data_IF_930335049624
#
_entry.id   IF_930335049624
#
_cell.length_a   1.000
_cell.length_b   1.000
_cell.length_c   1.000
_cell.angle_alpha   90.00
_cell.angle_beta   90.00
_cell.angle_gamma   90.00
#
_symmetry.space_group_name_H-M   'P 1'
#
loop_
_entity.id
_entity.type
_entity.pdbx_description
1 polymer ?
#
# COMPACT_ATOMS: atom_id res chain seq x y z
N UNK A 1 0.19 0.93 22.50
CA UNK A 1 0.97 1.93 23.07
C UNK A 1 0.72 3.28 21.94
N UNK A 2 0.72 4.11 22.53
CA UNK A 2 1.00 5.26 21.56
C UNK A 2 1.81 4.87 20.23
N UNK A 3 1.83 5.27 19.16
CA UNK A 3 3.07 5.26 17.91
C UNK A 3 3.68 6.60 18.57
N UNK A 4 3.16 7.28 18.92
CA UNK A 4 4.19 8.71 18.91
C UNK A 4 5.13 8.62 20.12
N UNK A 5 4.58 7.88 21.39
CA UNK A 5 5.51 7.61 22.53
C UNK A 5 6.22 6.26 22.34
N UNK A 6 6.09 5.16 21.18
CA UNK A 6 7.09 4.22 20.40
C UNK A 6 8.09 5.44 19.92
N UNK A 7 7.79 5.89 18.65
CA UNK A 7 8.84 6.87 17.71
C UNK A 7 9.72 7.73 18.67
N UNK A 8 9.50 8.15 19.93
CA UNK A 8 10.11 9.20 21.16
C UNK A 8 10.68 7.63 21.77
N UNK A 9 10.91 6.54 22.17
CA UNK A 9 11.56 5.40 23.08
C UNK A 9 12.44 4.99 21.78
N UNK A 10 12.12 4.96 20.66
CA UNK A 10 13.28 4.71 19.51
C UNK A 10 14.24 5.69 19.09
N UNK A 11 13.93 6.46 19.86
CA UNK A 11 15.11 7.70 19.72
C UNK A 11 14.70 8.38 18.44
N UNK A 12 13.56 8.03 17.49
CA UNK A 12 13.24 8.86 16.31
C UNK A 12 12.42 9.78 16.14
N UNK A 13 12.88 10.75 16.42
CA UNK A 13 12.48 12.62 16.26
C UNK A 13 12.07 13.28 15.36
N UNK A 14 11.09 13.61 15.00
CA UNK A 14 10.61 14.46 13.58
C UNK A 14 9.72 15.50 13.90
N UNK A 15 10.17 16.86 13.46
CA UNK A 15 9.01 17.79 13.67
C UNK A 15 7.87 17.46 12.99
N UNK A 16 6.85 18.09 13.57
CA UNK A 16 5.44 18.16 12.69
C UNK A 16 5.71 18.48 11.67
N UNK A 17 6.12 19.49 11.46
CA UNK A 17 5.81 20.36 9.77
C UNK A 17 7.19 19.63 8.88
N UNK A 18 7.53 18.59 9.41
CA UNK A 18 8.15 17.23 8.49
C UNK A 18 7.47 16.36 8.28
N UNK A 19 6.61 16.18 8.63
CA UNK A 19 5.53 15.02 8.52
C UNK A 19 4.78 15.06 7.51
N UNK A 20 4.38 14.03 7.09
CA UNK A 20 3.37 13.74 6.46
C UNK A 20 2.06 13.09 6.45
N UNK A 21 0.92 13.21 6.60
CA UNK A 21 -0.52 12.62 6.46
C UNK A 21 -0.28 11.25 5.38
N UNK A 22 -0.76 10.07 6.12
CA UNK A 22 -0.46 8.87 5.35
C UNK A 22 -1.91 8.68 5.86
N UNK A 23 -3.02 7.96 4.62
CA UNK A 23 -3.72 7.09 4.93
C UNK A 23 -3.53 5.17 4.29
N UNK A 24 -3.37 4.41 5.16
CA UNK A 24 -2.64 3.30 4.05
C UNK A 24 -3.74 2.26 3.53
N UNK A 25 -4.43 1.68 2.39
CA UNK A 25 -5.07 1.22 1.95
C UNK A 25 -4.69 -0.48 1.65
N UNK A 26 -4.83 -1.72 2.02
CA UNK A 26 -4.26 -2.98 1.65
C UNK A 26 -4.71 -4.29 1.60
N UNK A 27 -4.53 -4.81 1.10
CA UNK A 27 -5.30 -6.43 0.92
C UNK A 27 -4.90 -7.02 1.62
N UNK A 28 -4.13 -7.25 2.83
CA UNK A 28 -3.41 -7.60 3.80
C UNK A 28 -3.17 -8.82 3.97
N UNK A 29 -4.26 -9.87 3.75
CA UNK A 29 -4.47 -11.04 4.12
C UNK A 29 -4.48 -12.03 2.48
N UNK A 30 -4.13 -10.86 1.50
CA UNK A 30 -3.69 -11.89 0.13
C UNK A 30 -3.06 -12.74 -0.13
N UNK A 31 -1.70 -11.73 0.53
CA UNK A 31 -0.22 -12.47 0.90
C UNK A 31 0.52 -12.19 2.13
N UNK A 32 1.09 -12.46 1.90
CA UNK A 32 2.55 -12.07 3.08
C UNK A 32 3.12 -10.75 3.34
N UNK A 33 3.45 -9.80 2.38
CA UNK A 33 4.25 -8.80 1.74
C UNK A 33 3.78 -7.25 2.47
N UNK A 34 2.49 -7.58 2.43
CA UNK A 34 1.43 -6.26 3.56
C UNK A 34 2.24 -5.97 4.33
N UNK A 35 2.48 -6.51 5.25
CA UNK A 35 2.21 -6.35 6.55
C UNK A 35 3.58 -5.87 6.67
N UNK A 36 4.97 -5.99 6.14
CA UNK A 36 6.06 -5.86 6.16
C UNK A 36 6.25 -4.28 5.67
N UNK A 37 4.75 -3.97 4.59
CA UNK A 37 5.06 -2.61 4.42
C UNK A 37 4.40 -1.76 4.95
N UNK A 38 2.93 -2.20 6.03
CA UNK A 38 2.25 -1.69 6.91
C UNK A 38 3.11 -1.35 8.63
N UNK A 39 4.13 -2.19 8.60
CA UNK A 39 5.18 -2.18 10.12
C UNK A 39 6.18 -0.98 9.52
N UNK A 40 6.81 -1.32 8.40
CA UNK A 40 7.48 -0.21 7.85
C UNK A 40 7.14 1.47 7.58
N UNK A 41 5.66 1.60 7.27
CA UNK A 41 5.15 2.83 7.47
C UNK A 41 4.78 3.14 9.02
N UNK A 42 4.19 2.31 9.76
CA UNK A 42 3.85 2.42 11.26
C UNK A 42 5.65 2.82 11.66
N UNK A 43 6.22 2.57 11.40
CA UNK A 43 7.53 2.72 12.47
C UNK A 43 8.45 4.21 11.24
N UNK A 44 7.89 4.25 10.32
CA UNK A 44 8.51 5.60 9.61
C UNK A 44 8.19 7.15 10.81
N UNK A 45 8.69 8.03 11.20
CA UNK A 45 8.32 8.97 11.79
C UNK A 45 8.07 10.15 10.85
N UNK A 46 8.34 10.09 9.63
CA UNK A 46 8.07 11.00 9.04
C UNK A 46 6.18 11.27 8.10
N UNK A 47 5.91 9.80 8.79
CA UNK A 47 4.25 9.08 8.64
C UNK A 47 3.62 9.59 9.35
N UNK A 48 2.55 10.26 9.64
CA UNK A 48 1.35 10.91 10.36
C UNK A 48 0.67 9.30 9.58
N UNK A 49 0.40 8.36 9.94
CA UNK A 49 -0.16 7.10 9.81
C UNK A 49 -2.02 7.97 10.33
N UNK A 50 -2.92 7.64 9.95
CA UNK A 50 -4.20 8.18 10.53
C UNK A 50 -4.91 7.18 10.43
N UNK A 51 -5.01 5.96 9.41
CA UNK A 51 -5.48 4.91 9.71
C UNK A 51 -5.47 3.52 8.64
N UNK A 52 -5.81 2.49 8.40
CA UNK A 52 -5.72 1.75 7.51
C UNK A 52 -6.94 0.93 7.30
N UNK A 53 -7.40 1.33 6.07
CA UNK A 53 -8.22 0.27 5.41
C UNK A 53 -8.10 -0.84 4.73
N UNK A 54 -8.77 -1.80 5.85
CA UNK A 54 -8.83 -3.03 4.73
C UNK A 54 -9.71 -3.08 3.42
N UNK A 55 -8.24 -3.44 2.03
CA UNK A 55 -9.32 -3.77 0.96
C UNK A 55 -9.82 -5.46 0.77
N UNK A 56 -10.41 -5.08 -0.24
CA UNK A 56 -10.78 -6.78 -0.46
C UNK A 56 -9.62 -7.20 -2.01
N UNK A 57 -9.80 -8.48 -2.21
CA UNK A 57 -9.43 -8.84 -2.50
C UNK A 57 -10.20 -10.21 -3.78
N UNK A 58 -11.50 -10.25 -4.11
CA UNK A 58 -12.35 -10.64 -4.91
C UNK A 58 -11.93 -11.17 -5.79
N UNK A 59 -10.99 -11.17 -6.54
CA UNK A 59 -10.92 -12.28 -7.47
C UNK A 59 -10.37 -13.43 -6.88
N UNK A 60 -9.58 -13.76 -6.05
CA UNK A 60 -9.31 -14.74 -4.97
C UNK A 60 -10.62 -15.56 -5.07
N UNK A 61 -11.74 -14.71 -4.85
CA UNK A 61 -13.18 -15.69 -4.30
C UNK A 61 -14.16 -14.94 -4.74
N UNK A 62 -14.45 -14.75 -6.22
CA UNK A 62 -15.42 -13.90 -7.17
C UNK A 62 -17.00 -14.42 -6.36
N UNK A 63 -17.28 -13.12 -5.88
CA UNK A 63 -18.90 -12.93 -5.41
C UNK A 63 -19.36 -13.15 -3.91
N UNK A 64 -17.76 -13.53 -3.33
CA UNK A 64 -18.10 -14.27 -1.85
C UNK A 64 -18.22 -13.10 -0.96
N UNK A 65 -17.80 -11.86 -1.07
CA UNK A 65 -17.79 -10.20 -0.66
C UNK A 65 -17.19 -10.85 0.94
N UNK A 66 -16.36 -11.85 1.26
CA UNK A 66 -15.69 -12.01 2.51
C UNK A 66 -14.44 -11.70 2.56
N UNK A 67 -13.74 -11.29 1.77
CA UNK A 67 -12.18 -11.69 1.78
C UNK A 67 -11.29 -9.76 2.01
N UNK A 68 -12.32 -8.51 2.57
CA UNK A 68 -12.13 -8.00 3.12
C UNK A 68 -11.88 -7.61 4.32
N UNK A 69 -13.16 -8.51 4.88
CA UNK A 69 -13.13 -9.34 6.48
C UNK A 69 -12.11 -9.68 6.96
N UNK A 70 -11.75 -11.06 6.03
CA UNK A 70 -10.41 -11.30 6.09
C UNK A 70 -9.17 -10.56 6.62
N UNK A 71 -8.37 -9.23 5.37
CA UNK A 71 -8.23 -8.57 5.69
C UNK A 71 -8.14 -7.80 7.00
N UNK A 72 -9.10 -7.47 7.49
CA UNK A 72 -9.24 -6.73 8.29
C UNK A 72 -9.04 -7.29 9.89
N UNK A 73 -9.74 -8.53 9.52
CA UNK A 73 -9.21 -9.89 10.87
C UNK A 73 -7.08 -9.82 10.98
N UNK A 74 -6.51 -9.71 9.88
CA UNK A 74 -5.44 -10.01 9.74
C UNK A 74 -4.58 -8.77 9.91
N UNK A 75 -5.36 -6.98 9.58
CA UNK A 75 -5.02 -6.11 10.59
C UNK A 75 -5.10 -6.23 12.23
N UNK A 76 -5.69 -6.63 12.77
CA UNK A 76 -6.04 -6.80 13.75
C UNK A 76 -4.64 -7.64 14.81
N UNK A 77 -5.01 -8.82 13.87
CA UNK A 77 -3.71 -9.49 14.24
C UNK A 77 -2.25 -9.29 14.79
N UNK A 78 -1.57 -8.14 13.12
CA UNK A 78 -0.61 -7.41 12.92
C UNK A 78 -0.68 -5.94 13.96
N UNK A 79 -1.44 -5.30 14.43
CA UNK A 79 -1.77 -4.24 15.30
C UNK A 79 -1.47 -4.89 16.51
N UNK A 80 -2.06 -6.01 16.67
CA UNK A 80 -1.83 -6.65 18.18
C UNK A 80 -0.60 -7.03 18.31
N UNK A 81 0.04 -7.49 17.47
CA UNK A 81 1.61 -7.88 17.50
C UNK A 81 2.53 -6.60 17.38
N UNK A 82 2.44 -5.51 16.85
CA UNK A 82 3.54 -4.47 17.00
C UNK A 82 2.68 -3.28 18.36
N UNK A 83 1.34 -3.73 19.36
CA UNK A 83 1.10 -2.99 20.24
C UNK A 83 0.92 -1.78 19.82
N UNK A 84 0.00 -1.64 18.92
CA UNK A 84 -0.13 0.11 18.77
C UNK A 84 -1.61 0.24 18.81
N UNK A 85 -1.84 1.12 19.24
CA UNK A 85 -3.98 1.23 19.92
C UNK A 85 -4.46 2.60 19.20
N UNK A 86 -3.61 3.57 18.64
CA UNK A 86 -4.26 5.06 18.04
C UNK A 86 -4.31 4.62 16.95
N UNK A 87 -3.69 4.05 15.97
CA UNK A 87 -3.79 3.86 14.40
C UNK A 87 -4.58 3.11 14.13
N UNK A 88 -6.54 3.50 13.61
CA UNK A 88 -7.27 2.91 13.60
C UNK A 88 -6.89 1.88 12.71
N UNK A 89 -7.55 0.65 12.75
CA UNK A 89 -8.17 -0.37 11.59
C UNK A 89 -9.67 -0.59 10.81
N UNK A 90 -9.76 0.01 9.72
CA UNK A 90 -11.42 0.67 9.23
C UNK A 90 -11.58 -0.43 7.88
N UNK A 91 -12.99 -1.26 8.44
CA UNK A 91 -13.60 -2.06 7.16
C UNK A 91 -13.61 -0.80 5.34
N UNK A 92 -13.08 -1.65 4.75
CA UNK A 92 -13.28 -1.26 3.19
C UNK A 92 -14.42 -1.57 2.79
N UNK A 93 -14.52 -1.44 1.14
CA UNK A 93 -15.44 -2.09 0.78
C UNK A 93 -15.53 -3.42 0.53
N UNK A 94 -16.61 -4.38 0.48
CA UNK A 94 -16.57 -5.70 0.03
C UNK A 94 -16.12 -6.39 -1.18
N UNK A 95 -16.76 -5.55 -2.07
CA UNK A 95 -16.53 -5.88 -3.56
C UNK A 95 -16.04 -4.81 -4.65
N UNK A 96 -15.23 -4.91 -5.65
CA UNK A 96 -15.45 -3.67 -6.94
C UNK A 96 -16.64 -3.56 -6.99
N UNK A 97 -16.25 -1.98 -7.66
CA UNK A 97 -17.55 -0.90 -8.39
C UNK A 97 -17.83 -1.76 -9.20
N UNK A 98 -19.04 -1.42 -9.72
CA UNK A 98 -19.84 -1.98 -10.85
C UNK A 98 -20.02 -1.53 -11.67
N UNK A 99 -19.09 -0.28 -11.83
CA UNK A 99 -19.20 0.70 -12.96
C UNK A 99 -18.16 1.82 -12.70
N UNK A 100 -17.68 2.59 -13.59
CA UNK A 100 -17.08 3.80 -12.82
C UNK A 100 -17.66 5.14 -12.35
N UNK A 101 -18.98 4.71 -12.44
CA UNK A 101 -19.78 6.12 -11.77
C UNK A 101 -20.22 5.44 -10.40
N UNK A 102 -20.05 4.21 -9.91
CA UNK A 102 -20.73 3.58 -8.37
C UNK A 102 -19.64 4.12 -7.80
N UNK A 103 -20.48 4.52 -6.18
CA UNK A 103 -19.90 4.76 -5.30
C UNK A 103 -20.64 4.57 -3.72
N UNK A 104 -20.00 2.99 -3.85
CA UNK A 104 -20.34 2.53 -2.74
C UNK A 104 -19.63 3.28 -1.46
N UNK A 105 -20.18 2.97 -0.30
CA UNK A 105 -19.74 3.43 1.03
C UNK A 105 -19.20 2.56 1.83
N UNK A 106 -18.30 2.58 2.51
CA UNK A 106 -17.75 1.79 3.88
C UNK A 106 -17.26 2.74 4.86
N UNK A 107 -16.64 2.52 6.22
CA UNK A 107 -16.06 2.88 6.82
C UNK A 107 -14.42 3.96 6.65
N UNK A 108 -13.56 2.80 5.61
CA UNK A 108 -12.88 3.51 5.00
C UNK A 108 -13.35 4.78 4.09
N UNK A 109 -13.90 4.28 3.20
CA UNK A 109 -14.32 5.19 2.16
C UNK A 109 -14.95 6.97 2.94
N UNK A 110 -15.61 6.60 3.87
CA UNK A 110 -16.05 7.84 5.27
C UNK A 110 -14.98 8.48 5.70
N UNK A 111 -13.89 8.03 5.87
CA UNK A 111 -12.97 8.27 7.02
C UNK A 111 -11.74 8.52 6.30
N UNK A 112 -11.72 8.21 4.49
CA UNK A 112 -10.74 9.07 3.74
C UNK A 112 -11.25 9.97 3.26
N UNK A 113 -12.61 10.38 3.02
CA UNK A 113 -13.37 11.59 2.75
C UNK A 113 -13.04 12.83 3.77
N UNK A 114 -13.49 11.95 5.03
CA UNK A 114 -13.00 12.95 6.07
C UNK A 114 -11.51 13.55 6.38
N UNK A 115 -10.89 12.84 6.22
CA UNK A 115 -9.62 12.95 6.51
C UNK A 115 -9.08 13.74 5.41
N UNK A 116 -9.15 13.92 3.89
CA UNK A 116 -9.00 14.69 2.83
C UNK A 116 -9.75 16.08 3.33
N UNK A 117 -11.17 16.12 3.40
CA UNK A 117 -11.05 17.64 3.99
C UNK A 117 -11.24 18.12 5.22
N UNK A 118 -9.88 17.45 6.07
CA UNK A 118 -9.61 17.87 7.19
C UNK A 118 -8.85 19.34 6.94
N UNK A 119 -8.83 20.36 7.96
CA UNK A 119 -8.46 21.30 7.64
C UNK A 119 -6.90 21.41 8.44
N UNK A 120 -5.96 21.02 7.66
CA UNK A 120 -4.60 20.39 8.41
C UNK A 120 -3.19 20.47 6.93
N UNK A 121 -2.69 21.61 7.02
CA UNK A 121 -1.66 22.06 6.16
C UNK A 121 -0.97 21.14 5.56
N UNK A 122 -0.65 19.97 5.91
CA UNK A 122 0.36 19.24 5.59
C UNK A 122 -0.41 17.84 4.52
N UNK A 123 0.74 17.56 3.75
CA UNK A 123 -0.08 16.84 2.30
C UNK A 123 -0.63 15.60 3.22
N UNK A 124 -1.83 15.30 2.55
CA UNK A 124 -2.20 13.65 2.72
C UNK A 124 -1.64 12.75 1.35
N UNK A 125 -1.51 12.04 1.78
CA UNK A 125 -1.14 10.29 0.86
C UNK A 125 -1.85 9.45 0.83
N UNK A 126 -2.55 8.60 0.06
CA UNK A 126 -2.67 7.06 0.70
C UNK A 126 -2.06 6.31 -0.30
N UNK A 127 -1.39 5.57 0.13
CA UNK A 127 -0.64 4.60 -0.40
C UNK A 127 -1.72 3.02 -0.14
N UNK A 128 -1.74 2.56 -2.01
CA UNK A 128 -2.55 2.07 -2.61
C UNK A 128 -1.52 1.00 -2.43
N UNK A 129 -1.73 -0.72 -2.20
CA UNK A 129 -1.40 -1.86 -1.81
C UNK A 129 -2.59 -2.89 -2.14
N UNK A 130 -3.31 -2.95 -2.89
CA UNK A 130 -4.45 -3.62 -2.63
C UNK A 130 -5.68 -2.85 -3.83
N UNK A 131 -6.48 -3.36 -4.09
CA UNK A 131 -7.76 -3.14 -4.79
C UNK A 131 -7.93 -1.30 -4.37
N UNK A 132 -8.30 -0.37 -5.66
CA UNK A 132 -8.51 0.72 -5.64
C UNK A 132 -9.80 1.13 -5.16
N UNK A 133 -11.00 0.22 -4.96
CA UNK A 133 -12.18 0.29 -4.91
C UNK A 133 -12.63 1.72 -3.84
N UNK A 134 -11.97 1.63 -2.73
CA UNK A 134 -12.65 2.48 -1.72
C UNK A 134 -11.86 4.35 -2.22
N UNK A 135 -10.30 4.11 -2.61
CA UNK A 135 -10.27 5.38 -2.65
C UNK A 135 -11.00 5.74 -4.38
N UNK A 136 -11.29 4.79 -5.36
CA UNK A 136 -12.36 5.46 -6.51
C UNK A 136 -13.71 5.99 -5.55
N UNK A 137 -14.50 5.00 -4.65
CA UNK A 137 -15.53 5.10 -4.21
C UNK A 137 -15.48 6.95 -3.60
N UNK A 138 -15.17 7.42 -2.49
CA UNK A 138 -14.05 8.10 -2.47
C UNK A 138 -14.40 9.31 -2.65
N UNK A 139 -13.69 9.32 -4.50
CA UNK A 139 -13.45 10.28 -5.14
C UNK A 139 -14.50 10.27 -6.02
N UNK A 140 -15.45 9.50 -6.45
CA UNK A 140 -16.81 9.62 -6.79
C UNK A 140 -18.07 9.78 -6.14
N UNK A 141 -17.91 9.50 -4.85
CA UNK A 141 -18.60 10.77 -3.51
C UNK A 141 -18.48 11.97 -3.40
N UNK A 142 -17.47 12.27 -3.32
CA UNK A 142 -16.91 13.82 -3.23
C UNK A 142 -15.76 14.00 -4.14
N UNK A 143 -16.15 14.54 -5.53
CA UNK A 143 -14.72 14.98 -6.41
C UNK A 143 -13.87 15.94 -5.72
N UNK A 144 -14.49 16.81 -4.50
CA UNK A 144 -13.55 18.05 -4.38
C UNK A 144 -12.26 17.35 -3.42
N UNK A 145 -12.21 16.61 -2.87
CA UNK A 145 -11.01 15.66 -2.41
C UNK A 145 -9.96 15.25 -3.60
N UNK A 146 -10.32 15.39 -4.95
CA UNK A 146 -8.92 14.92 -5.72
C UNK A 146 -7.50 15.85 -5.31
N UNK A 147 -8.12 16.66 -5.48
CA UNK A 147 -6.90 17.92 -5.30
C UNK A 147 -6.49 18.08 -3.92
N UNK A 148 -6.43 17.31 -3.03
CA UNK A 148 -6.08 17.30 -1.67
C UNK A 148 -5.29 15.83 -1.57
N UNK A 149 -5.54 15.37 -2.00
CA UNK A 149 -4.55 13.94 -1.69
C UNK A 149 -3.70 13.50 -2.80
N UNK A 150 -2.71 12.81 -2.88
CA UNK A 150 -1.89 12.16 -3.72
C UNK A 150 -1.76 10.64 -3.45
N UNK A 151 -2.26 10.15 -4.36
CA UNK A 151 -2.74 7.98 -4.51
C UNK A 151 -1.13 7.60 -4.91
N UNK A 152 -0.46 7.01 -3.78
CA UNK A 152 1.11 6.22 -3.91
C UNK A 152 0.49 4.63 -4.20
N UNK A 153 0.36 4.16 -5.86
CA UNK A 153 -0.20 3.37 -5.93
C UNK A 153 0.34 1.62 -6.23
N UNK A 154 0.36 0.84 -5.83
CA UNK A 154 1.40 -0.86 -6.14
C UNK A 154 0.53 -0.65 -7.58
N UNK A 155 0.42 -1.05 -8.43
CA UNK A 155 -0.43 -1.56 -9.40
C UNK A 155 0.19 -1.50 -10.84
N UNK A 156 -0.23 -1.72 -11.87
CA UNK A 156 -0.49 -1.38 -13.31
C UNK A 156 0.32 -2.41 -13.74
N UNK A 157 0.38 -2.66 -15.14
CA UNK A 157 1.17 -3.28 -16.00
C UNK A 157 2.21 -2.13 -16.62
N UNK A 158 4.02 -2.27 -17.09
CA UNK A 158 4.62 -1.50 -17.59
C UNK A 158 3.78 -0.98 -19.10
N UNK A 159 3.77 0.47 -18.95
CA UNK A 159 3.69 1.34 -19.77
C UNK A 159 5.28 0.79 -21.82
N UNK A 160 4.68 1.01 -22.62
CA UNK A 160 2.95 1.48 -23.18
C UNK A 160 1.59 0.94 -22.88
N UNK A 161 2.17 -0.68 -23.04
CA UNK A 161 1.22 -1.24 -23.15
C UNK A 161 -0.22 -1.79 -22.14
N UNK A 162 0.52 -1.52 -20.99
CA UNK A 162 -0.20 -2.26 -19.38
C UNK A 162 -0.75 -3.70 -20.15
N UNK A 163 -1.23 -4.31 -19.04
CA UNK A 163 -1.76 -5.80 -19.16
C UNK A 163 -2.87 -6.02 -17.69
N UNK A 164 -2.48 -7.12 -18.03
CA UNK A 164 -2.76 -7.81 -16.38
C UNK A 164 -2.06 -7.85 -15.20
N UNK A 165 -2.59 -7.29 -13.95
CA UNK A 165 -2.02 -6.92 -12.79
C UNK A 165 -2.55 -7.23 -11.67
N UNK A 166 -2.58 -7.90 -10.50
CA UNK A 166 -3.32 -8.03 -9.54
C UNK A 166 -4.03 -7.12 -8.88
N UNK A 167 -3.23 -6.05 -8.50
CA UNK A 167 -4.27 -5.09 -7.74
C UNK A 167 -5.29 -4.13 -8.99
N UNK A 168 -4.70 -3.78 -10.24
CA UNK A 168 -5.72 -3.50 -10.90
C UNK A 168 -6.85 -4.27 -11.20
N UNK A 169 -6.42 -5.38 -11.10
CA UNK A 169 -7.84 -6.86 -11.72
C UNK A 169 -8.68 -6.59 -10.77
N UNK A 170 -8.02 -6.69 -9.09
CA UNK A 170 -9.24 -6.26 -8.39
C UNK A 170 -10.41 -5.69 -8.63
N UNK A 171 -10.27 -4.36 -9.26
CA UNK A 171 -11.27 -3.04 -9.74
C UNK A 171 -10.67 -2.45 -10.80
N UNK A 172 -11.31 -2.70 -12.12
CA UNK A 172 -10.32 -2.05 -12.86
C UNK A 172 -11.28 -1.10 -13.38
N UNK A 173 -12.59 -1.19 -12.74
CA UNK A 173 -13.78 0.44 -12.74
C UNK A 173 -12.94 1.72 -11.89
N UNK A 174 -12.44 1.03 -10.97
CA UNK A 174 -11.74 2.22 -9.50
C UNK A 174 -10.33 2.60 -10.53
N UNK A 175 -9.83 1.59 -10.80
CA UNK A 175 -8.70 1.86 -11.71
C UNK A 175 -8.20 3.13 -12.75
N UNK A 176 -9.55 3.37 -13.69
CA UNK A 176 -10.23 3.85 -14.50
C UNK A 176 -10.75 5.37 -13.87
N UNK A 177 -11.19 5.12 -12.51
CA UNK A 177 -11.93 6.60 -11.89
C UNK A 177 -10.90 7.12 -10.93
N UNK A 178 -9.80 6.21 -11.09
CA UNK A 178 -8.17 7.26 -10.60
C UNK A 178 -7.67 7.60 -11.69
N UNK A 179 -7.50 7.15 -12.63
CA UNK A 179 -6.73 7.86 -14.05
C UNK A 179 -7.51 9.22 -14.44
N UNK A 180 -8.86 8.71 -14.26
CA UNK A 180 -9.51 9.86 -14.99
C UNK A 180 -9.59 10.91 -14.25
N UNK A 181 -9.77 11.03 -12.90
CA UNK A 181 -9.75 11.91 -11.66
C UNK A 181 -8.86 13.27 -11.63
N UNK A 182 -9.07 14.13 -10.32
CA UNK A 182 -7.90 15.51 -10.66
C UNK A 182 -6.88 14.92 -9.77
N UNK A 183 -7.07 13.98 -8.95
CA UNK A 183 -5.81 13.29 -8.09
C UNK A 183 -4.30 13.42 -8.40
N UNK A 184 -3.33 13.69 -7.76
CA UNK A 184 -2.24 13.59 -7.83
C UNK A 184 -1.91 11.78 -7.73
N UNK A 185 -1.21 11.23 -8.68
CA UNK A 185 -1.00 10.11 -9.30
C UNK A 185 0.54 9.23 -8.86
N UNK A 186 0.93 8.51 -7.78
CA UNK A 186 2.32 8.09 -7.89
C UNK A 186 2.39 6.43 -8.16
N UNK A 187 2.66 6.07 -9.67
CA UNK A 187 2.64 4.54 -10.03
C UNK A 187 3.69 4.10 -10.33
N UNK A 188 3.90 2.71 -9.08
CA UNK A 188 4.92 1.99 -9.05
C UNK A 188 4.15 0.56 -9.80
N UNK A 189 4.75 0.15 -10.93
CA UNK A 189 4.19 -0.84 -11.57
C UNK A 189 4.99 -2.08 -11.53
N UNK A 190 4.22 -3.24 -12.08
CA UNK A 190 4.66 -4.64 -11.63
C UNK A 190 6.07 -4.49 -12.02
N UNK A 191 6.96 -4.41 -13.17
CA UNK A 191 8.05 -4.11 -13.09
C UNK A 191 8.87 -3.57 -11.96
N UNK A 192 8.72 -2.67 -11.30
CA UNK A 192 9.13 -1.46 -10.78
C UNK A 192 9.34 -2.56 -8.91
N UNK A 193 7.72 -2.75 -8.38
CA UNK A 193 7.56 -3.36 -7.12
C UNK A 193 7.91 -5.00 -7.33
N UNK A 194 8.30 -5.69 -8.44
CA UNK A 194 8.87 -6.52 -8.46
C UNK A 194 9.97 -7.45 -8.36
N UNK A 195 10.58 -5.69 -8.45
CA UNK A 195 12.47 -6.18 -7.86
C UNK A 195 12.64 -6.17 -6.42
N UNK A 196 11.38 -6.07 -5.02
CA UNK A 196 11.59 -6.16 -4.26
C UNK A 196 12.13 -7.64 -3.78
N UNK A 197 13.11 -8.22 -4.19
CA UNK A 197 13.12 -9.63 -3.83
C UNK A 197 14.12 -9.76 -2.58
N UNK A 198 13.40 -10.50 -2.01
CA UNK A 198 14.14 -10.94 -0.56
C UNK A 198 14.54 -12.27 -0.34
N UNK A 199 15.24 -13.14 0.37
CA UNK A 199 15.70 -14.24 0.80
C UNK A 199 14.70 -14.82 1.83
N UNK A 200 14.39 -15.87 2.27
CA UNK A 200 13.76 -16.34 3.53
C UNK A 200 14.97 -16.34 4.66
N UNK A 201 16.24 -16.53 4.05
CA UNK A 201 17.12 -16.41 4.97
C UNK A 201 17.58 -14.99 5.49
N UNK A 202 17.26 -14.11 4.73
CA UNK A 202 17.79 -12.93 5.21
C UNK A 202 16.30 -12.39 6.25
N UNK A 203 15.03 -12.37 5.69
CA UNK A 203 13.96 -12.72 6.99
C UNK A 203 14.37 -13.34 7.95
N UNK A 204 14.58 -14.32 7.82
CA UNK A 204 15.01 -14.91 9.36
C UNK A 204 16.42 -14.83 10.12
N UNK A 205 17.39 -14.32 9.25
CA UNK A 205 18.53 -13.23 9.93
C UNK A 205 17.90 -12.04 10.87
N UNK A 206 17.53 -11.13 9.95
CA UNK A 206 17.02 -9.52 9.59
C UNK A 206 15.67 -8.83 10.60
N UNK A 207 14.79 -9.78 10.19
CA UNK A 207 13.05 -9.73 10.62
C UNK A 207 12.88 -10.46 11.87
N UNK A 208 12.76 -11.82 11.67
CA UNK A 208 12.73 -13.01 13.19
C UNK A 208 12.76 -12.72 13.99
N UNK A 209 13.96 -11.61 14.63
CA UNK A 209 14.39 -11.77 15.90
C UNK A 209 14.17 -10.41 16.45
N UNK A 210 13.51 -9.35 15.55
CA UNK A 210 13.20 -7.97 16.13
C UNK A 210 11.79 -8.42 16.92
N UNK A 211 11.47 -8.50 17.71
CA UNK A 211 10.67 -9.06 19.41
C UNK A 211 9.38 -9.92 18.76
N UNK A 212 7.99 -9.53 19.04
CA UNK A 212 6.61 -10.09 18.83
C UNK A 212 6.31 -9.91 17.38
N UNK A 213 6.76 -8.95 16.61
CA UNK A 213 6.15 -8.25 15.26
C UNK A 213 7.23 -8.78 14.49
N UNK A 214 8.61 -9.00 14.60
CA UNK A 214 9.30 -9.55 13.62
C UNK A 214 9.43 -10.72 13.46
N UNK A 215 8.65 -11.84 14.87
CA UNK A 215 8.32 -12.86 14.44
C UNK A 215 7.41 -13.31 13.71
N UNK A 216 6.59 -12.67 13.96
CA UNK A 216 4.85 -12.51 13.34
C UNK A 216 5.02 -12.33 11.80
N UNK A 217 6.07 -11.21 11.53
CA UNK A 217 6.10 -11.00 10.35
C UNK A 217 6.64 -12.54 9.53
N UNK A 218 8.15 -12.75 9.98
CA UNK A 218 8.60 -13.83 9.73
C UNK A 218 7.60 -15.37 9.46
N UNK A 219 7.33 -15.31 10.58
CA UNK A 219 5.99 -16.86 10.67
C UNK A 219 4.90 -16.93 9.73
N UNK A 220 4.31 -15.39 9.09
CA UNK A 220 3.31 -15.20 8.32
C UNK A 220 4.04 -15.66 6.85
N UNK A 221 5.04 -15.09 6.10
CA UNK A 221 5.69 -15.11 5.17
C UNK A 221 6.06 -16.35 5.16
N UNK A 222 6.47 -17.42 6.35
CA UNK A 222 6.89 -18.98 6.15
C UNK A 222 5.39 -19.69 5.74
N UNK A 223 4.40 -19.14 6.72
CA UNK A 223 3.66 -20.46 6.75
C UNK A 223 2.91 -20.15 5.30
N UNK A 224 2.47 -18.74 4.76
CA UNK A 224 1.83 -18.64 3.55
C UNK A 224 3.34 -19.34 2.11
N UNK A 225 4.55 -19.26 2.34
CA UNK A 225 5.22 -19.67 1.42
C UNK A 225 5.53 -21.50 1.54
N UNK A 226 4.53 -21.94 2.45
CA UNK A 226 4.95 -23.27 2.83
C UNK A 226 3.47 -24.18 2.11
N UNK A 227 2.34 -23.38 2.59
CA UNK A 227 0.83 -23.25 1.59
C UNK A 227 0.56 -23.04 0.54
N UNK A 228 1.18 -21.80 -0.31
CA UNK A 228 0.67 -21.21 -1.34
C UNK A 228 1.37 -22.45 -2.78
N UNK A 229 0.32 -22.87 -3.23
CA UNK A 229 0.24 -23.79 -4.60
C UNK A 229 0.59 -22.95 -5.99
N UNK A 230 0.89 -21.88 -5.72
CA UNK A 230 1.34 -21.14 -7.02
C UNK A 230 2.23 -21.83 -7.65
N UNK A 231 2.17 -21.50 -9.10
CA UNK A 231 2.92 -21.64 -10.18
C UNK A 231 4.48 -21.91 -10.31
N UNK A 232 5.35 -23.13 -10.31
CA UNK A 232 6.71 -22.81 -10.06
C UNK A 232 6.99 -22.17 -11.44
N UNK A 233 8.26 -20.39 -10.71
CA UNK A 233 8.75 -20.19 -11.67
C UNK A 233 8.23 -18.47 -11.14
N UNK A 234 7.46 -18.19 -10.76
CA UNK A 234 6.67 -16.94 -9.72
C UNK A 234 7.20 -16.85 -8.09
N UNK A 235 7.40 -18.35 -7.49
CA UNK A 235 8.01 -18.32 -6.09
C UNK A 235 8.76 -19.23 -6.40
N UNK A 236 9.97 -19.43 -5.74
CA UNK A 236 10.77 -20.22 -5.42
C UNK A 236 11.25 -21.08 -3.97
N UNK A 237 10.13 -20.54 -3.07
CA UNK A 237 10.25 -21.19 -1.83
C UNK A 237 11.45 -20.13 -0.83
N UNK A 238 12.37 -20.05 -1.74
CA UNK A 238 13.91 -19.35 -0.91
C UNK A 238 13.24 -17.91 -0.83
N UNK A 239 12.84 -17.37 -1.78
CA UNK A 239 12.40 -16.27 -1.77
C UNK A 239 11.51 -15.80 -2.15
N UNK A 240 11.08 -14.39 -1.79
CA UNK A 240 9.77 -13.76 -2.06
C UNK A 240 9.81 -12.31 -2.57
N UNK A 241 8.80 -11.80 -2.71
CA UNK A 241 8.55 -10.04 -3.40
C UNK A 241 7.75 -9.47 -2.31
N UNK A 242 8.85 -8.82 -2.00
CA UNK A 242 7.86 -7.88 -1.06
C UNK A 242 7.28 -6.26 -1.74
N UNK A 243 6.38 -6.47 -2.53
CA UNK A 243 6.30 -5.89 -3.32
C UNK A 243 5.47 -4.72 -3.16
N UNK A 244 4.75 -4.21 -2.00
CA UNK A 244 4.23 -3.42 -1.36
C UNK A 244 5.24 -2.36 -0.71
N UNK A 245 6.35 -2.49 -0.34
CA UNK A 245 7.28 -1.98 0.80
C UNK A 245 7.82 -0.59 -0.43
N UNK A 246 7.85 -0.72 -2.15
CA UNK A 246 8.06 0.61 -2.75
C UNK A 246 7.41 1.54 -2.02
N UNK A 247 6.29 1.39 -1.45
CA UNK A 247 4.99 2.96 -1.28
C UNK A 247 6.18 3.68 -0.43
N UNK A 248 6.98 3.40 0.84
CA UNK A 248 7.53 3.61 1.84
C UNK A 248 8.73 4.04 1.40
N UNK A 249 9.97 3.51 0.26
CA UNK A 249 11.10 4.38 -0.56
C UNK A 249 10.14 5.60 -1.17
N UNK A 250 9.33 5.46 -2.10
CA UNK A 250 8.62 6.53 -3.02
C UNK A 250 7.87 7.53 -2.03
N UNK A 251 8.14 7.42 -0.84
CA UNK A 251 8.02 9.00 0.06
C UNK A 251 8.96 9.03 0.49
N UNK A 252 10.49 8.14 1.03
CA UNK A 252 11.00 8.44 1.52
C UNK A 252 12.22 9.09 1.07
N UNK A 253 12.50 8.46 -0.14
CA UNK A 253 13.70 9.05 -1.12
C UNK A 253 13.53 10.36 -1.84
N UNK A 254 14.43 11.11 -2.20
CA UNK A 254 14.61 12.70 -2.33
C UNK A 254 14.47 12.66 -4.01
N UNK A 255 13.65 13.20 -4.08
CA UNK A 255 13.21 13.05 -5.83
C UNK A 255 14.16 13.69 -6.67
N UNK A 256 15.22 14.00 -6.62
CA UNK A 256 16.45 14.09 -7.54
C UNK A 256 17.38 13.33 -7.91
N UNK A 257 16.95 11.89 -7.47
CA UNK A 257 17.27 10.86 -7.93
C UNK A 257 16.99 10.14 -9.01
N UNK A 258 15.71 11.11 -9.43
CA UNK A 258 15.07 10.91 -11.17
C UNK A 258 14.46 9.78 -11.35
N UNK A 259 13.88 8.70 -10.55
CA UNK A 259 13.90 7.14 -10.94
C UNK A 259 12.37 7.41 -11.29
N UNK A 260 11.75 7.98 -11.68
CA UNK A 260 10.60 8.19 -12.22
C UNK A 260 10.46 9.29 -13.37
N UNK A 261 9.49 8.76 -14.63
CA UNK A 261 9.01 10.11 -15.28
C UNK A 261 7.71 10.43 -15.42
N UNK A 262 7.47 11.58 -16.14
CA UNK A 262 6.04 12.26 -15.88
C UNK A 262 5.67 11.66 -17.44
N UNK A 263 4.17 11.21 -17.62
CA UNK A 263 3.21 10.45 -18.59
C UNK A 263 1.81 10.51 -18.10
N UNK A 264 1.43 11.12 -19.39
CA UNK A 264 -0.64 11.60 -19.28
C UNK A 264 -0.83 9.58 -19.04
N UNK A 265 -1.93 9.92 -17.82
CA UNK A 265 -2.55 8.89 -17.43
C UNK A 265 -3.49 8.44 -18.58
N UNK A 266 -3.27 7.25 -18.65
CA UNK A 266 -4.17 6.54 -19.91
C UNK A 266 -5.41 5.98 -19.52
N UNK A 267 -6.14 5.82 -20.35
CA UNK A 267 -7.53 5.13 -20.30
C UNK A 267 -7.33 3.56 -20.16
N UNK A 268 -7.74 2.84 -19.73
CA UNK A 268 -7.83 1.58 -19.41
C UNK A 268 -8.53 0.90 -19.87
N UNK A 269 -8.58 -0.30 -20.63
CA UNK A 269 -9.42 -0.94 -21.35
C UNK A 269 -9.80 -2.27 -20.47
N UNK A 270 -10.99 -3.32 -20.63
CA UNK A 270 -11.48 -3.99 -19.57
C UNK A 270 -10.90 -5.06 -19.57
N UNK A 271 -9.40 -5.19 -20.42
CA UNK A 271 -8.80 -6.61 -20.07
C UNK A 271 -7.41 -5.80 -19.78
N UNK A 272 -7.45 -5.02 -19.26
CA UNK A 272 -6.24 -4.11 -18.58
C UNK A 272 -5.49 -3.10 -19.57
N UNK A 273 -5.10 -3.46 -20.73
CA UNK A 273 -4.44 -2.37 -21.82
C UNK A 273 -4.66 -1.11 -21.50
N UNK A 274 -3.28 -0.22 -21.60
CA UNK A 274 -3.33 0.88 -21.71
C UNK A 274 -3.57 1.52 -23.14
N UNK A 275 -4.62 2.49 -22.98
CA UNK A 275 -5.47 2.97 -24.60
C UNK A 275 -4.75 4.52 -24.34
N UNK A 276 -4.15 5.15 -25.32
CA UNK A 276 -3.39 6.23 -25.45
C UNK A 276 -4.71 7.49 -25.06
N UNK A 277 -3.83 8.43 -23.89
CA UNK A 277 -5.06 9.38 -23.55
C UNK A 277 -4.20 10.85 -24.08
N UNK A 278 -3.48 11.76 -24.69
CA UNK A 278 -2.67 12.27 -24.85
C UNK A 278 -3.06 13.73 -23.64
N UNK A 279 -4.90 13.74 -23.46
CA UNK A 279 -5.25 14.94 -22.90
C UNK A 279 -5.34 14.56 -21.27
N UNK A 280 -4.71 13.47 -21.03
CA UNK A 280 -4.64 12.79 -19.80
C UNK A 280 -4.24 13.49 -18.99
N UNK A 281 -4.32 13.80 -17.10
CA UNK A 281 -3.59 14.18 -16.51
C UNK A 281 -2.23 14.10 -16.27
N UNK A 282 -1.18 14.41 -16.02
CA UNK A 282 0.01 13.94 -15.93
C UNK A 282 0.18 13.13 -14.55
N UNK A 283 0.59 11.84 -14.56
CA UNK A 283 0.74 10.66 -13.04
C UNK A 283 2.53 10.83 -13.41
N UNK A 284 2.80 10.81 -12.36
CA UNK A 284 4.22 9.71 -11.99
C UNK A 284 4.22 8.52 -12.15
N UNK A 285 5.45 8.23 -13.01
CA UNK A 285 5.22 6.56 -12.90
C UNK A 285 6.57 6.51 -12.62
N UNK A 286 6.77 5.16 -11.49
CA UNK A 286 7.94 4.54 -11.23
C UNK A 286 8.78 4.11 -12.39
N UNK A 287 10.07 4.59 -12.66
CA UNK A 287 10.78 3.40 -13.54
C UNK A 287 11.79 2.68 -12.48
N UNK A 288 12.25 2.90 -11.31
CA UNK A 288 12.72 1.73 -10.61
C UNK A 288 12.64 2.48 -9.09
N UNK A 289 12.90 1.48 -7.75
CA UNK A 289 13.19 1.91 -6.58
C UNK A 289 14.77 1.24 -6.07
N UNK A 290 15.59 2.22 -4.58
CA UNK A 290 15.85 1.80 -4.31
C UNK A 290 16.09 0.47 -3.57
N UNK A 291 16.19 -0.81 -3.74
CA UNK A 291 15.60 -1.89 -3.06
C UNK A 291 16.74 -1.89 -1.97
N UNK A 292 17.66 -1.76 -1.83
CA UNK A 292 18.97 -1.57 -0.91
C UNK A 292 18.21 -0.75 0.68
N UNK A 293 17.74 0.50 -0.21
CA UNK A 293 17.40 1.29 1.18
C UNK A 293 16.10 0.96 1.32
N UNK A 294 15.03 0.74 0.75
CA UNK A 294 14.03 0.52 1.39
C UNK A 294 13.84 -0.55 2.59
N UNK A 295 14.84 -1.81 2.14
CA UNK A 295 15.18 -2.72 2.97
C UNK A 295 15.87 -2.65 4.49
N UNK A 296 17.02 -2.16 4.14
CA UNK A 296 17.95 -1.14 5.46
C UNK A 296 16.89 -0.73 6.26
N UNK A 297 16.72 0.66 5.37
CA UNK A 297 16.03 1.29 6.91
C UNK A 297 14.73 0.51 7.41
N UNK A 298 13.57 -0.40 6.24
CA UNK A 298 13.00 -1.54 7.09
C UNK A 298 13.56 -2.12 8.47
N UNK A 299 15.11 -2.71 8.07
CA UNK A 299 15.61 -3.58 9.12
C UNK A 299 16.21 -3.30 10.28
N UNK A 300 16.57 -1.74 9.75
CA UNK A 300 17.04 -1.17 10.98
C UNK A 300 15.82 -0.46 12.44
N UNK A 301 14.66 -0.14 11.27
CA UNK A 301 13.66 0.39 12.26
C UNK A 301 13.01 -1.29 13.02
N UNK A 302 12.81 -1.90 12.56
CA UNK A 302 12.30 -3.12 13.18
C UNK A 302 13.54 -3.59 14.39
N UNK A 303 14.41 -3.66 14.09
CA UNK A 303 15.45 -3.80 14.88
C UNK A 303 15.57 -2.63 16.53
N UNK A 304 15.54 -1.09 15.90
CA UNK A 304 15.29 -0.02 17.05
C UNK A 304 13.93 0.06 17.85
N UNK A 305 13.17 -0.70 16.92
CA UNK A 305 11.24 -1.17 17.40
C UNK A 305 11.74 -2.38 18.67
N UNK A 306 12.02 -2.99 18.01
CA UNK A 306 12.38 -4.13 19.21
C UNK A 306 13.38 -4.18 20.37
N UNK A 307 14.06 -2.94 20.09
CA UNK A 307 15.08 -2.83 21.61
C UNK A 307 14.59 -1.78 21.92
N UNK A 308 13.55 -1.30 21.78
CA UNK A 308 12.54 -0.01 22.09
C UNK A 308 11.51 -0.70 23.30
N UNK A 309 11.14 -1.85 22.85
CA UNK A 309 9.89 -2.51 23.91
C UNK A 309 10.63 -2.99 24.82
#
# INVERSE_FOLDING_TARGET
MKRKALLERMGMRLPLHKQIRVIISSDVANEADDQYAIVHQLLTPMFDVRGIIAAHFESKAPGTETTMEKSYQELQKLMDAIGMEDVPALHGCTAPLKSDWDAPTSEGVEFLIREALRDDPRPLFVTAQGALTDIAAALNRCPEIAEKLTVVWIGGFPYPEGGQEFNLMQDVAAGRVLMASRAAVWQLPVNVYGSMEVTMAELAARVRPCGAVGRYLYEEMEEYNLRSDEPPGLRRGENWCLGDSPVVGALLQCEWRGNFHMQAAPRIADDMRYLPNPAGKQIRVYDAVDVRFILEDMYAKLKLFSEAE
#
